data_IF_355661242300
#
_entry.id   IF_355661242300
#
_cell.length_a   1.000
_cell.length_b   1.000
_cell.length_c   1.000
_cell.angle_alpha   90.00
_cell.angle_beta   90.00
_cell.angle_gamma   90.00
#
_symmetry.space_group_name_H-M   'P 1'
#
loop_
_entity.id
_entity.type
_entity.pdbx_description
1 polymer ?
#
# COMPACT_ATOMS: atom_id res chain seq x y z
N UNK A 1 2.95 -3.15 -28.25
CA UNK A 1 1.77 -3.68 -28.21
C UNK A 1 2.04 -5.06 -29.32
N UNK A 2 2.39 -4.95 -30.89
CA UNK A 2 2.52 -5.13 -31.76
C UNK A 2 3.93 -6.50 -31.15
N UNK A 3 4.67 -6.01 -31.45
CA UNK A 3 6.45 -6.77 -31.18
C UNK A 3 6.23 -7.28 -29.74
N UNK A 4 5.34 -6.49 -28.68
CA UNK A 4 5.15 -7.41 -26.94
C UNK A 4 4.26 -8.56 -27.27
N UNK A 5 3.22 -8.64 -28.12
CA UNK A 5 2.24 -10.07 -28.22
C UNK A 5 2.94 -11.33 -28.84
N UNK A 6 4.12 -10.90 -29.83
CA UNK A 6 4.80 -11.84 -30.58
C UNK A 6 5.94 -12.56 -29.61
N UNK A 7 6.58 -12.24 -28.80
CA UNK A 7 7.02 -12.35 -27.30
C UNK A 7 6.33 -12.99 -26.43
N UNK A 8 5.19 -12.39 -26.25
CA UNK A 8 3.82 -13.17 -25.17
C UNK A 8 2.80 -13.79 -25.52
N UNK A 9 2.20 -14.70 -25.44
CA UNK A 9 1.34 -15.08 -25.63
C UNK A 9 0.31 -15.00 -24.82
N UNK A 10 -0.72 -13.69 -25.12
CA UNK A 10 -1.76 -13.49 -24.36
C UNK A 10 -3.21 -13.33 -24.71
N UNK A 11 -4.10 -13.08 -23.60
CA UNK A 11 -4.94 -13.52 -24.02
C UNK A 11 -5.88 -11.91 -24.71
N UNK A 12 -5.24 -11.07 -23.61
CA UNK A 12 -5.83 -9.50 -23.95
C UNK A 12 -4.85 -8.29 -23.53
N UNK A 13 -4.80 -7.81 -24.49
CA UNK A 13 -3.42 -6.44 -24.30
C UNK A 13 -3.98 -4.89 -24.38
N UNK A 14 -4.05 -4.81 -23.42
CA UNK A 14 -4.81 -3.56 -23.54
C UNK A 14 -3.62 -1.87 -23.14
N UNK A 15 -3.31 -0.96 -24.33
CA UNK A 15 -2.61 0.27 -23.95
C UNK A 15 -3.51 0.71 -22.96
N UNK A 16 -3.03 0.79 -21.55
CA UNK A 16 -3.39 1.26 -20.22
C UNK A 16 -3.23 2.67 -20.23
N UNK A 17 -1.94 3.47 -20.41
CA UNK A 17 -2.12 5.04 -20.26
C UNK A 17 -0.20 5.27 -19.99
N UNK A 18 -0.04 6.33 -19.96
CA UNK A 18 1.05 7.11 -19.88
C UNK A 18 1.51 8.05 -18.17
N UNK A 19 2.02 7.35 -17.92
CA UNK A 19 2.74 8.40 -16.26
C UNK A 19 3.89 9.29 -16.84
N UNK A 20 3.90 10.76 -15.99
CA UNK A 20 5.09 11.36 -16.58
C UNK A 20 5.88 11.23 -15.31
N UNK A 21 7.14 11.35 -15.82
CA UNK A 21 8.13 11.78 -14.79
C UNK A 21 9.22 12.65 -15.06
N UNK A 22 10.18 12.98 -13.60
CA UNK A 22 11.07 14.01 -14.12
C UNK A 22 11.94 13.80 -15.29
N UNK A 23 12.65 13.07 -15.32
CA UNK A 23 13.66 12.37 -16.57
C UNK A 23 13.28 11.38 -17.34
N UNK A 24 12.41 10.81 -17.75
CA UNK A 24 11.86 9.63 -18.29
C UNK A 24 10.73 9.67 -17.97
N UNK A 25 9.53 9.52 -19.15
CA UNK A 25 8.28 8.93 -18.92
C UNK A 25 8.02 7.34 -18.91
N UNK A 26 7.20 6.79 -18.00
CA UNK A 26 6.16 5.50 -18.63
C UNK A 26 5.25 5.44 -19.12
N UNK A 27 5.64 4.48 -20.15
CA UNK A 27 4.32 4.21 -21.23
C UNK A 27 4.16 2.27 -20.70
N UNK A 28 2.83 2.21 -20.45
CA UNK A 28 2.37 1.16 -19.63
C UNK A 28 1.23 0.09 -20.49
N UNK A 29 1.64 -1.01 -20.42
CA UNK A 29 0.70 -2.06 -21.05
C UNK A 29 -0.24 -3.02 -19.78
N UNK A 30 -1.13 -2.92 -20.05
CA UNK A 30 -2.18 -4.00 -19.42
C UNK A 30 -2.30 -5.67 -20.08
N UNK A 31 -1.82 -6.51 -19.44
CA UNK A 31 -1.85 -7.51 -19.84
C UNK A 31 -2.88 -8.37 -19.23
N UNK A 32 -3.64 -9.10 -19.64
CA UNK A 32 -4.42 -10.28 -19.26
C UNK A 32 -3.98 -11.78 -20.20
N UNK A 33 -3.19 -12.96 -19.02
CA UNK A 33 -3.00 -14.05 -19.56
C UNK A 33 -2.93 -15.45 -18.74
N UNK A 34 -3.37 -16.49 -18.60
CA UNK A 34 -3.41 -17.88 -18.37
C UNK A 34 -2.23 -18.20 -17.20
N UNK A 35 -1.09 -17.98 -17.23
CA UNK A 35 0.25 -18.55 -16.74
C UNK A 35 0.67 -17.50 -16.12
N UNK A 36 1.15 -17.47 -15.19
CA UNK A 36 2.43 -16.48 -14.17
C UNK A 36 3.37 -16.34 -15.10
N UNK A 37 3.63 -15.68 -15.69
CA UNK A 37 4.63 -14.98 -16.49
C UNK A 37 5.93 -15.01 -15.56
N UNK A 38 7.55 -15.80 -15.41
CA UNK A 38 8.20 -15.27 -14.23
C UNK A 38 8.82 -14.01 -14.75
N UNK A 39 9.02 -13.49 -13.07
CA UNK A 39 9.51 -11.77 -12.93
C UNK A 39 11.04 -11.93 -13.06
N UNK A 40 11.47 -11.89 -14.59
CA UNK A 40 13.07 -11.49 -14.80
C UNK A 40 13.39 -10.37 -14.37
N UNK A 41 14.09 -10.98 -12.88
CA UNK A 41 15.24 -9.75 -12.34
C UNK A 41 16.03 -9.53 -13.51
N UNK A 42 16.53 -10.43 -14.28
CA UNK A 42 17.61 -10.52 -15.12
C UNK A 42 18.04 -9.23 -16.10
N UNK A 43 16.63 -9.06 -16.99
CA UNK A 43 16.19 -7.71 -17.71
C UNK A 43 16.53 -6.48 -17.43
N UNK A 44 15.93 -6.45 -15.68
CA UNK A 44 16.44 -4.78 -15.11
C UNK A 44 17.61 -4.55 -15.45
N UNK A 45 18.55 -5.78 -14.92
CA UNK A 45 20.11 -5.20 -14.70
C UNK A 45 20.43 -4.88 -15.77
N UNK A 46 20.40 -5.89 -16.68
CA UNK A 46 21.31 -5.61 -18.21
C UNK A 46 20.89 -4.24 -18.70
N UNK A 47 20.12 -3.60 -18.41
CA UNK A 47 19.62 -1.86 -19.56
C UNK A 47 20.37 -0.74 -17.96
N UNK A 48 20.98 -1.52 -16.86
CA UNK A 48 21.70 -0.64 -15.90
C UNK A 48 23.28 -0.79 -16.50
N UNK A 49 23.83 -1.89 -17.00
CA UNK A 49 24.90 -1.54 -16.71
C UNK A 49 26.02 -0.74 -17.62
N UNK A 50 24.93 -0.08 -18.88
CA UNK A 50 25.54 1.71 -19.51
C UNK A 50 25.53 2.86 -18.80
N UNK A 51 24.94 2.87 -17.55
CA UNK A 51 24.63 4.00 -16.71
C UNK A 51 25.47 3.63 -15.18
N UNK A 52 26.15 2.90 -14.46
CA UNK A 52 26.39 2.76 -13.56
C UNK A 52 28.32 2.29 -12.96
N UNK A 53 28.99 2.46 -14.17
CA UNK A 53 30.36 2.10 -14.53
C UNK A 53 30.74 3.96 -13.42
N UNK A 54 30.74 3.90 -12.48
CA UNK A 54 31.79 4.63 -11.45
C UNK A 54 31.33 5.05 -10.04
N UNK A 55 31.82 4.49 -8.85
CA UNK A 55 32.14 4.36 -8.05
C UNK A 55 31.50 2.82 -7.19
N UNK A 56 32.57 2.16 -7.46
CA UNK A 56 32.88 1.18 -6.29
C UNK A 56 33.79 1.54 -5.03
N UNK A 57 33.42 1.09 -4.30
CA UNK A 57 34.17 0.36 -3.09
C UNK A 57 33.76 0.42 -1.64
N UNK A 58 33.48 -0.87 -1.48
CA UNK A 58 34.15 -1.58 0.09
C UNK A 58 33.28 -1.39 0.66
N UNK A 59 32.16 -2.23 1.38
CA UNK A 59 32.50 -2.94 2.57
C UNK A 59 31.61 -4.12 2.69
N UNK A 60 32.99 -5.25 3.54
CA UNK A 60 32.64 -6.37 3.66
C UNK A 60 32.39 -6.66 5.30
N UNK A 61 30.71 -7.48 5.68
CA UNK A 61 30.61 -7.49 6.54
C UNK A 61 30.79 -8.73 6.85
N UNK A 62 31.00 -8.95 8.15
CA UNK A 62 31.22 -10.11 9.03
C UNK A 62 29.86 -10.48 10.06
N UNK A 63 29.17 -11.52 9.76
CA UNK A 63 28.09 -11.75 10.30
C UNK A 63 28.65 -12.39 11.85
N UNK A 64 28.49 -12.26 13.33
CA UNK A 64 28.29 -12.84 14.66
C UNK A 64 26.99 -13.15 14.73
N UNK A 65 26.66 -14.20 14.73
CA UNK A 65 25.69 -14.27 15.40
C UNK A 65 25.56 -14.49 17.39
N UNK A 66 24.58 -13.74 17.74
CA UNK A 66 24.47 -13.77 19.22
C UNK A 66 22.97 -14.30 19.36
N UNK A 67 22.47 -14.42 19.85
CA UNK A 67 21.17 -14.98 20.19
C UNK A 67 21.06 -14.88 21.55
N UNK A 68 20.59 -13.60 21.55
CA UNK A 68 19.29 -13.44 23.11
C UNK A 68 17.94 -13.38 22.73
N UNK A 69 17.28 -14.32 23.32
CA UNK A 69 15.93 -14.36 23.91
C UNK A 69 15.36 -12.84 24.50
N UNK A 70 14.00 -12.91 23.21
CA UNK A 70 13.64 -12.05 23.34
C UNK A 70 12.10 -12.47 23.31
N UNK A 71 10.98 -12.15 24.49
CA UNK A 71 9.73 -12.43 24.56
C UNK A 71 8.73 -12.47 23.33
N UNK A 72 8.36 -13.20 22.48
CA UNK A 72 7.80 -13.21 21.26
C UNK A 72 6.83 -11.91 20.97
N UNK A 73 7.09 -10.42 21.14
CA UNK A 73 6.02 -9.54 20.84
C UNK A 73 5.42 -10.14 19.36
N UNK A 74 3.91 -10.17 19.71
CA UNK A 74 2.99 -10.74 18.52
C UNK A 74 2.94 -9.42 17.82
N UNK A 75 4.05 -9.60 16.68
CA UNK A 75 3.73 -8.97 15.46
C UNK A 75 2.80 -8.89 14.79
N UNK A 76 1.93 -7.57 14.62
CA UNK A 76 0.75 -7.57 13.76
C UNK A 76 0.82 -8.64 12.58
N UNK A 77 -0.25 -9.35 12.30
CA UNK A 77 -0.13 -10.11 11.09
C UNK A 77 -0.01 -9.52 9.79
N UNK A 78 0.97 -10.03 8.83
CA UNK A 78 1.29 -9.37 7.43
C UNK A 78 -0.03 -9.70 6.55
N UNK A 79 -0.80 -9.08 6.33
CA UNK A 79 -1.97 -9.00 5.12
C UNK A 79 -1.48 -10.06 4.37
N UNK A 80 -2.14 -10.76 3.90
CA UNK A 80 -1.42 -11.90 2.95
C UNK A 80 -1.26 -11.35 1.29
N UNK A 81 -0.63 -11.46 0.36
CA UNK A 81 -0.77 -10.49 -0.61
C UNK A 81 -2.08 -11.60 -1.88
N UNK A 82 -2.94 -10.76 -2.88
CA UNK A 82 -3.36 -11.89 -3.54
C UNK A 82 -2.80 -12.25 -5.12
N UNK A 83 -3.12 -13.57 -4.95
CA UNK A 83 -2.34 -14.42 -5.85
C UNK A 83 -2.39 -13.85 -7.78
N UNK A 84 -2.36 -14.25 -8.49
CA UNK A 84 -2.02 -13.86 -9.87
C UNK A 84 -3.04 -14.27 -10.08
N UNK A 85 -3.41 -13.32 -10.98
CA UNK A 85 -5.16 -13.48 -11.81
C UNK A 85 -6.11 -12.78 -10.70
N UNK A 86 -6.20 -12.90 -9.81
CA UNK A 86 -7.18 -12.50 -8.45
C UNK A 86 -6.79 -10.79 -8.10
N UNK A 87 -8.55 -9.94 -8.43
CA UNK A 87 -8.31 -8.84 -7.05
C UNK A 87 -6.89 -7.72 -7.82
N UNK A 88 -6.60 -7.20 -6.95
CA UNK A 88 -5.46 -6.34 -7.58
C UNK A 88 -4.66 -6.88 -8.18
N UNK A 89 -3.97 -8.37 -8.18
CA UNK A 89 -3.09 -8.80 -9.16
C UNK A 89 -3.99 -9.54 -10.64
N UNK A 90 -4.84 -8.78 -10.72
CA UNK A 90 -6.05 -9.54 -11.94
C UNK A 90 -5.23 -9.25 -13.59
N UNK A 91 -4.21 -8.54 -13.27
CA UNK A 91 -3.47 -8.17 -14.48
C UNK A 91 -2.35 -7.81 -14.49
N UNK A 92 -1.02 -8.34 -15.60
CA UNK A 92 0.32 -8.27 -16.03
C UNK A 92 0.38 -6.95 -16.28
N UNK A 93 1.18 -5.95 -15.83
CA UNK A 93 1.66 -4.51 -16.02
C UNK A 93 3.18 -4.35 -17.06
N UNK A 94 3.19 -4.51 -17.85
CA UNK A 94 4.27 -4.05 -18.55
C UNK A 94 5.02 -2.27 -19.09
N UNK A 95 6.03 -1.71 -18.94
CA UNK A 95 6.16 -0.68 -18.66
C UNK A 95 7.62 -0.66 -19.90
N UNK A 96 7.46 0.52 -20.77
CA UNK A 96 8.83 1.21 -20.74
C UNK A 96 9.16 2.43 -21.26
N UNK A 97 10.42 3.10 -21.01
CA UNK A 97 10.13 4.54 -21.15
C UNK A 97 10.16 5.35 -22.58
N UNK A 98 10.27 4.86 -23.70
CA UNK A 98 10.20 5.06 -24.98
C UNK A 98 9.32 4.00 -25.66
N UNK A 99 8.54 4.41 -26.90
CA UNK A 99 7.90 3.34 -27.80
C UNK A 99 8.75 3.11 -28.85
N UNK A 100 9.56 1.46 -29.09
CA UNK A 100 10.65 1.34 -29.53
C UNK A 100 11.78 0.61 -28.52
N UNK A 101 11.56 0.57 -27.36
CA UNK A 101 12.62 0.15 -26.39
C UNK A 101 11.92 -1.38 -26.05
N UNK A 102 12.79 -1.94 -25.24
CA UNK A 102 12.33 -2.94 -24.86
C UNK A 102 11.23 -2.89 -23.52
N UNK A 103 9.98 -3.94 -23.25
CA UNK A 103 9.08 -4.31 -22.18
C UNK A 103 9.61 -4.72 -21.02
N UNK A 104 9.07 -3.86 -19.85
CA UNK A 104 9.82 -4.36 -18.45
C UNK A 104 8.78 -4.95 -17.69
N UNK A 105 8.33 -6.34 -17.07
CA UNK A 105 7.53 -6.54 -16.57
C UNK A 105 7.55 -5.69 -14.86
N UNK A 106 6.37 -5.15 -14.99
CA UNK A 106 6.21 -5.14 -13.22
C UNK A 106 5.63 -5.91 -12.26
N UNK A 107 6.23 -5.79 -11.16
CA UNK A 107 6.51 -7.02 -9.89
C UNK A 107 4.38 -6.95 -9.12
N UNK A 108 4.31 -8.37 -8.93
CA UNK A 108 3.03 -8.42 -8.57
C UNK A 108 2.98 -7.51 -6.90
N UNK A 109 1.82 -6.67 -6.89
CA UNK A 109 1.61 -5.64 -5.61
C UNK A 109 1.20 -6.16 -4.73
N UNK A 110 1.69 -5.66 -3.56
CA UNK A 110 1.43 -6.36 -2.14
C UNK A 110 0.42 -5.46 -1.58
N UNK A 111 -0.48 -5.95 -0.46
CA UNK A 111 -1.36 -4.84 0.02
C UNK A 111 -0.73 -3.53 1.07
N UNK A 112 0.29 -4.09 1.43
CA UNK A 112 1.41 -2.89 2.11
C UNK A 112 2.18 -2.10 1.26
N UNK A 113 2.35 -2.15 0.21
CA UNK A 113 2.62 -1.54 -1.19
C UNK A 113 1.29 0.04 -1.12
N UNK A 114 0.28 -0.44 -1.29
CA UNK A 114 -1.03 0.13 -1.72
C UNK A 114 -0.94 1.32 -0.53
N UNK A 115 -1.28 0.73 0.89
CA UNK A 115 -1.17 1.50 1.72
C UNK A 115 -0.25 2.33 2.23
N UNK A 116 0.94 1.88 1.92
CA UNK A 116 2.14 3.00 1.93
C UNK A 116 1.94 4.10 0.70
N UNK A 117 1.67 3.48 0.00
CA UNK A 117 0.92 4.46 -1.43
C UNK A 117 0.25 5.77 -1.33
N UNK A 118 -1.00 5.07 -0.38
CA UNK A 118 -1.68 6.01 0.17
C UNK A 118 -1.21 7.04 0.80
N UNK A 119 -0.27 6.55 1.61
CA UNK A 119 0.10 7.88 2.95
C UNK A 119 0.93 8.89 1.78
N UNK A 120 1.97 9.28 0.98
CA UNK A 120 2.63 9.74 0.30
C UNK A 120 2.49 10.27 -0.94
N UNK A 121 2.99 11.36 -1.33
CA UNK A 121 2.80 12.22 -2.90
C UNK A 121 4.39 12.36 -3.65
N UNK A 122 4.53 11.13 -3.77
CA UNK A 122 6.03 11.20 -5.19
C UNK A 122 5.66 11.45 -6.28
N UNK A 123 6.64 12.36 -7.08
CA UNK A 123 6.72 12.09 -8.15
C UNK A 123 7.72 10.97 -9.08
N UNK A 124 7.03 10.58 -10.36
CA UNK A 124 7.98 9.47 -10.66
C UNK A 124 9.38 9.93 -11.25
N UNK A 125 10.48 9.61 -11.17
CA UNK A 125 11.49 9.84 -11.37
C UNK A 125 11.92 9.54 -13.52
N UNK A 126 11.40 8.44 -13.91
CA UNK A 126 11.72 7.75 -15.11
C UNK A 126 12.63 6.46 -14.46
N UNK A 127 13.04 6.41 -13.74
CA UNK A 127 13.88 5.23 -13.08
C UNK A 127 13.39 4.14 -12.56
N UNK A 128 12.71 3.02 -12.86
CA UNK A 128 12.17 1.57 -12.03
C UNK A 128 13.03 1.11 -10.62
N UNK A 129 14.80 1.65 -10.56
CA UNK A 129 15.20 1.31 -9.65
C UNK A 129 15.39 2.38 -8.39
N UNK A 130 14.74 3.62 -8.81
CA UNK A 130 14.75 4.72 -7.57
C UNK A 130 14.56 4.40 -6.79
N UNK A 131 15.13 4.33 -5.48
CA UNK A 131 14.62 4.46 -3.73
C UNK A 131 13.74 5.90 -3.68
N UNK A 132 12.77 5.36 -2.82
CA UNK A 132 11.56 6.45 -2.43
C UNK A 132 11.89 6.69 -1.16
N UNK A 133 12.52 8.01 -0.64
CA UNK A 133 12.84 8.31 0.68
C UNK A 133 11.95 9.35 0.36
N UNK A 134 10.50 8.81 1.42
CA UNK A 134 9.37 9.45 2.01
C UNK A 134 9.05 9.19 3.56
N UNK A 135 8.94 10.24 4.02
CA UNK A 135 7.92 9.70 5.46
C UNK A 135 6.65 9.45 5.30
N UNK A 136 5.70 8.63 5.87
CA UNK A 136 6.50 7.07 5.93
C UNK A 136 7.47 6.52 4.81
N UNK A 137 7.99 5.82 5.57
CA UNK A 137 9.60 5.21 4.47
C UNK A 137 8.34 4.21 4.00
N UNK A 138 9.14 3.84 2.24
CA UNK A 138 7.75 3.23 1.33
C UNK A 138 8.51 1.85 1.47
N UNK A 139 8.30 0.46 1.34
CA UNK A 139 8.71 -0.78 1.62
C UNK A 139 9.32 -1.39 0.52
N UNK A 140 9.19 -0.54 -1.12
CA UNK A 140 9.80 -0.73 -2.09
C UNK A 140 10.71 0.18 -3.02
N UNK A 141 11.04 0.03 -3.95
CA UNK A 141 11.49 0.95 -4.93
C UNK A 141 10.24 2.04 -5.91
N UNK A 142 10.71 2.36 -7.01
CA UNK A 142 10.06 3.45 -7.92
C UNK A 142 9.09 2.47 -8.57
N UNK A 143 9.45 0.99 -8.92
CA UNK A 143 9.00 0.16 -9.56
C UNK A 143 7.43 -0.31 -8.75
N UNK A 144 7.51 -0.69 -7.86
CA UNK A 144 6.81 -0.74 -6.62
C UNK A 144 5.99 -0.26 -6.55
N UNK A 145 6.15 1.23 -6.33
CA UNK A 145 5.89 2.53 -6.06
C UNK A 145 4.71 2.50 -7.40
N UNK A 146 5.56 2.57 -8.63
CA UNK A 146 4.13 2.65 -10.12
C UNK A 146 3.14 1.67 -10.26
N UNK A 147 3.40 0.47 -9.78
CA UNK A 147 2.56 -0.66 -9.74
C UNK A 147 1.35 -0.42 -9.07
N UNK A 148 1.54 0.15 -7.40
CA UNK A 148 0.80 0.45 -6.64
C UNK A 148 -0.01 2.01 -7.08
N UNK A 149 0.30 2.75 -7.71
CA UNK A 149 -0.02 3.74 -8.05
C UNK A 149 -1.38 3.08 -9.80
N UNK A 150 -0.95 2.16 -10.00
CA UNK A 150 -1.68 1.95 -11.38
C UNK A 150 -2.93 0.72 -10.91
N UNK A 151 -2.74 0.29 -9.61
CA UNK A 151 -3.38 -0.92 -8.87
C UNK A 151 -4.60 0.41 -8.65
N UNK A 152 -4.36 1.92 -7.73
CA UNK A 152 -5.45 2.78 -7.27
C UNK A 152 -5.87 3.11 -8.35
N UNK A 153 -5.29 3.27 -9.24
CA UNK A 153 -5.79 4.43 -10.81
C UNK A 153 -6.50 3.56 -11.30
N UNK A 154 -6.41 2.15 -11.55
CA UNK A 154 -7.05 1.22 -12.42
C UNK A 154 -8.53 0.87 -11.30
N UNK A 155 -8.49 0.60 -10.41
CA UNK A 155 -9.53 0.25 -9.51
C UNK A 155 -10.61 1.63 -9.47
N UNK A 156 -10.05 2.76 -9.58
CA UNK A 156 -10.75 3.73 -9.20
C UNK A 156 -10.93 4.55 -10.56
N UNK A 157 -10.85 4.34 -11.84
CA UNK A 157 -11.15 4.75 -12.69
C UNK A 157 -11.29 4.20 -14.29
N UNK A 158 -11.50 2.73 -14.24
CA UNK A 158 -11.69 1.65 -15.08
C UNK A 158 -13.43 1.62 -15.03
N UNK A 159 -14.01 2.50 -16.02
CA UNK A 159 -15.49 2.34 -16.07
C UNK A 159 -16.36 1.79 -17.45
N UNK A 160 -17.45 1.17 -17.34
CA UNK A 160 -17.76 0.84 -19.15
C UNK A 160 -19.22 1.01 -19.02
N UNK A 161 -19.43 1.18 -19.97
CA UNK A 161 -20.99 1.59 -20.44
C UNK A 161 -22.22 0.82 -19.57
N UNK A 162 -23.08 1.14 -19.18
CA UNK A 162 -24.39 0.16 -18.63
C UNK A 162 -24.55 -1.11 -19.34
N UNK A 163 -25.03 -2.07 -18.93
CA UNK A 163 -25.47 -3.03 -20.06
C UNK A 163 -23.97 -3.82 -21.00
N UNK A 164 -22.52 -3.07 -20.71
CA UNK A 164 -21.87 -3.49 -21.65
C UNK A 164 -21.72 -5.16 -21.08
N UNK A 165 -21.52 -5.31 -19.55
CA UNK A 165 -20.76 -6.63 -18.88
C UNK A 165 -21.95 -6.73 -18.02
N UNK A 166 -22.34 -7.84 -17.60
CA UNK A 166 -23.13 -8.74 -16.79
C UNK A 166 -22.21 -9.53 -15.89
N UNK A 167 -22.87 -9.60 -14.95
CA UNK A 167 -22.17 -10.64 -13.72
C UNK A 167 -23.33 -12.20 -13.99
N UNK A 168 -22.69 -13.33 -14.15
CA UNK A 168 -23.05 -14.54 -14.25
C UNK A 168 -22.91 -14.84 -12.88
N UNK A 169 -24.38 -14.89 -12.08
CA UNK A 169 -24.87 -15.04 -10.98
C UNK A 169 -24.47 -16.64 -11.25
N UNK A 170 -24.20 -16.84 -10.59
CA UNK A 170 -24.41 -18.53 -9.65
C UNK A 170 -25.22 -18.14 -8.21
N UNK A 171 -25.26 -17.13 -7.93
CA UNK A 171 -25.66 -16.24 -6.43
C UNK A 171 -26.82 -16.80 -6.05
N UNK A 172 -27.86 -16.45 -7.05
CA UNK A 172 -29.27 -16.09 -6.90
C UNK A 172 -29.54 -17.91 -6.19
N UNK A 173 -29.22 -18.52 -6.37
CA UNK A 173 -29.65 -19.80 -5.62
C UNK A 173 -29.13 -20.09 -4.83
N UNK A 174 -28.22 -19.69 -3.80
CA UNK A 174 -27.26 -20.03 -2.58
C UNK A 174 -27.38 -19.43 -1.52
N UNK A 175 -28.13 -18.18 -1.84
CA UNK A 175 -27.95 -16.81 -0.62
C UNK A 175 -29.23 -17.40 -0.09
N UNK A 176 -30.17 -18.08 0.24
CA UNK A 176 -31.04 -18.72 1.54
C UNK A 176 -30.24 -19.72 2.27
N UNK A 177 -29.69 -20.28 1.72
CA UNK A 177 -29.26 -21.92 2.55
C UNK A 177 -27.79 -22.07 3.19
N UNK A 178 -26.70 -20.89 2.94
CA UNK A 178 -25.38 -21.35 3.11
C UNK A 178 -24.56 -20.22 4.27
N UNK A 179 -25.28 -19.50 4.78
CA UNK A 179 -25.76 -18.12 5.93
C UNK A 179 -24.54 -19.14 7.34
N UNK A 180 -24.49 -20.27 7.03
CA UNK A 180 -24.11 -20.82 8.44
C UNK A 180 -22.92 -22.05 8.55
N UNK A 181 -22.36 -21.87 7.16
CA UNK A 181 -21.28 -22.70 7.42
C UNK A 181 -19.89 -22.73 6.45
N UNK A 182 -19.55 -21.84 5.54
CA UNK A 182 -18.31 -21.46 4.69
C UNK A 182 -17.27 -20.83 5.35
N UNK A 183 -16.35 -21.50 5.25
CA UNK A 183 -15.06 -21.21 5.88
C UNK A 183 -14.76 -20.03 4.47
N UNK A 184 -14.31 -18.94 5.76
CA UNK A 184 -14.22 -17.54 5.01
C UNK A 184 -12.48 -17.21 4.35
N UNK A 185 -11.84 -18.82 4.11
CA UNK A 185 -10.63 -18.55 4.06
C UNK A 185 -10.13 -19.42 2.64
N UNK A 186 -11.54 -19.56 1.86
CA UNK A 186 -11.30 -20.35 0.49
C UNK A 186 -11.02 -18.52 -0.49
N UNK A 187 -10.27 -18.54 -1.61
CA UNK A 187 -10.04 -17.26 -2.08
C UNK A 187 -11.05 -17.21 -3.13
N UNK A 188 -12.22 -16.63 -3.03
CA UNK A 188 -13.54 -16.11 -3.76
C UNK A 188 -12.73 -15.98 -4.89
N UNK A 189 -13.17 -16.60 -5.96
CA UNK A 189 -12.99 -16.06 -7.34
C UNK A 189 -13.41 -15.24 -7.71
N UNK A 190 -13.39 -13.86 -8.27
CA UNK A 190 -14.03 -12.56 -8.36
C UNK A 190 -15.31 -12.72 -8.78
N UNK A 191 -16.97 -12.63 -9.28
CA UNK A 191 -17.60 -12.80 -10.32
C UNK A 191 -17.02 -12.51 -11.23
N UNK A 192 -17.86 -13.31 -12.19
CA UNK A 192 -16.95 -13.49 -13.70
C UNK A 192 -18.14 -12.47 -14.33
N UNK A 193 -17.33 -11.89 -14.38
CA UNK A 193 -18.03 -10.04 -15.38
C UNK A 193 -17.71 -10.68 -17.04
N UNK A 194 -18.66 -10.80 -17.60
CA UNK A 194 -18.72 -11.74 -19.00
C UNK A 194 -19.67 -10.24 -20.38
N UNK A 195 -19.05 -10.32 -21.53
CA UNK A 195 -19.35 -9.69 -22.18
C UNK A 195 -21.07 -9.61 -22.42
N UNK A 196 -21.51 -9.02 -22.54
CA UNK A 196 -22.91 -8.90 -22.55
C UNK A 196 -23.32 -9.18 -24.22
N UNK A 197 -23.65 -10.23 -24.58
CA UNK A 197 -23.54 -10.47 -25.80
C UNK A 197 -25.12 -10.15 -27.15
N UNK A 198 -26.16 -9.51 -26.08
CA UNK A 198 -26.95 -8.52 -26.23
C UNK A 198 -26.75 -7.19 -26.61
N UNK A 199 -25.60 -6.60 -26.22
CA UNK A 199 -25.22 -4.73 -25.82
C UNK A 199 -25.30 -4.52 -27.38
N UNK A 200 -24.80 -5.88 -28.26
CA UNK A 200 -24.04 -5.49 -30.14
C UNK A 200 -25.79 -5.68 -30.53
N UNK A 201 -26.30 -6.62 -29.63
CA UNK A 201 -27.16 -7.41 -30.78
C UNK A 201 -28.44 -6.86 -30.96
N UNK A 202 -28.90 -6.46 -29.72
CA UNK A 202 -30.22 -5.57 -29.29
C UNK A 202 -30.69 -4.32 -30.32
N UNK A 203 -31.52 -4.19 -31.85
CA UNK A 203 -31.65 -2.89 -32.25
C UNK A 203 -32.61 -1.84 -31.06
N UNK A 204 -33.29 -2.25 -30.43
CA UNK A 204 -33.47 -1.51 -29.52
C UNK A 204 -32.82 -0.89 -28.52
N UNK A 205 -31.68 -1.26 -28.49
CA UNK A 205 -30.92 -0.68 -27.45
C UNK A 205 -29.95 0.19 -28.44
N UNK A 206 -30.30 1.66 -28.35
CA UNK A 206 -30.01 2.73 -29.40
C UNK A 206 -28.95 3.27 -28.43
N UNK A 207 -27.69 2.93 -28.37
CA UNK A 207 -26.49 3.70 -27.08
C UNK A 207 -26.57 4.81 -28.34
N UNK A 208 -26.96 6.23 -27.97
CA UNK A 208 -26.50 7.51 -28.67
C UNK A 208 -25.09 8.10 -27.89
N UNK A 209 -24.77 9.10 -28.76
CA UNK A 209 -23.26 9.55 -27.67
C UNK A 209 -24.21 10.61 -27.07
N UNK A 210 -25.36 11.18 -27.06
CA UNK A 210 -25.82 11.87 -26.26
C UNK A 210 -26.50 11.54 -24.94
N UNK A 211 -27.32 10.01 -24.59
CA UNK A 211 -27.20 9.17 -23.61
C UNK A 211 -25.69 8.85 -22.87
N UNK A 212 -25.15 8.79 -23.92
CA UNK A 212 -23.71 8.14 -22.62
C UNK A 212 -23.10 9.57 -22.41
N UNK A 213 -23.44 11.07 -23.27
CA UNK A 213 -23.25 11.89 -22.16
C UNK A 213 -23.91 12.63 -20.78
N UNK A 214 -25.08 11.41 -20.42
CA UNK A 214 -25.73 12.33 -19.85
C UNK A 214 -25.40 13.08 -18.35
N UNK A 215 -26.11 14.09 -17.83
CA UNK A 215 -25.29 14.67 -16.50
C UNK A 215 -25.75 13.69 -15.60
N UNK A 216 -26.93 12.52 -15.41
CA UNK A 216 -27.12 11.97 -14.10
C UNK A 216 -26.25 11.20 -14.08
N UNK A 217 -25.22 10.79 -14.93
CA UNK A 217 -24.35 9.88 -14.89
C UNK A 217 -23.91 8.69 -14.50
N UNK A 218 -25.42 8.15 -14.73
CA UNK A 218 -25.96 6.94 -14.70
C UNK A 218 -25.62 5.85 -15.54
N UNK A 219 -25.26 6.35 -16.67
CA UNK A 219 -24.91 5.42 -18.01
C UNK A 219 -23.40 4.84 -18.00
N UNK A 220 -22.62 4.98 -16.98
CA UNK A 220 -21.35 4.64 -16.77
C UNK A 220 -21.23 4.16 -15.34
N UNK A 221 -20.52 2.43 -15.58
CA UNK A 221 -20.58 1.74 -14.20
C UNK A 221 -19.16 1.39 -13.89
N UNK A 222 -18.78 1.33 -12.57
CA UNK A 222 -17.24 0.39 -12.59
C UNK A 222 -17.19 -0.86 -12.78
N UNK A 223 -16.18 -1.40 -13.56
CA UNK A 223 -15.85 -2.64 -14.01
C UNK A 223 -15.02 -3.56 -12.85
N UNK A 224 -14.47 -2.94 -12.31
CA UNK A 224 -13.51 -3.35 -11.17
C UNK A 224 -13.50 -2.95 -9.99
N UNK A 225 -13.48 -4.49 -9.01
CA UNK A 225 -13.74 -4.33 -7.13
C UNK A 225 -13.21 -3.19 -7.05
N UNK A 226 -13.37 -2.44 -5.74
CA UNK A 226 -12.65 -0.99 -4.96
C UNK A 226 -11.73 -2.23 -4.36
N UNK A 227 -10.81 -1.64 -4.16
CA UNK A 227 -9.41 -1.57 -3.01
C UNK A 227 -10.17 -0.75 -1.57
N UNK A 228 -9.78 -2.09 -1.13
CA UNK A 228 -10.45 -1.78 0.77
C UNK A 228 -9.50 -1.04 1.47
N UNK A 229 -9.35 -0.71 2.80
CA UNK A 229 -8.71 0.30 3.22
C UNK A 229 -7.04 -0.44 3.79
N UNK A 230 -7.49 -2.21 3.52
CA UNK A 230 -6.45 -3.32 4.21
C UNK A 230 -5.42 -3.35 2.85
N UNK A 231 -5.91 -2.76 1.87
CA UNK A 231 -5.34 -2.55 0.18
C UNK A 231 -5.45 -4.34 -0.43
N UNK A 232 -6.29 -4.58 -0.16
CA UNK A 232 -7.10 -5.85 -1.02
C UNK A 232 -7.81 -5.53 -1.63
N UNK A 233 -9.30 -6.24 -2.61
CA UNK A 233 -10.00 -6.54 -3.06
C UNK A 233 -10.78 -7.23 -2.17
N UNK A 234 -10.36 -8.06 -1.78
CA UNK A 234 -10.98 -9.16 -0.98
C UNK A 234 -10.80 -8.40 0.61
N UNK A 235 -11.97 -8.47 1.72
CA UNK A 235 -11.21 -8.29 3.30
C UNK A 235 -10.91 -9.61 3.24
N UNK A 236 -9.76 -9.57 4.35
CA UNK A 236 -8.54 -10.75 4.72
C UNK A 236 -9.09 -10.41 6.44
N UNK A 237 -9.50 -11.38 6.93
CA UNK A 237 -9.92 -11.96 8.84
C UNK A 237 -8.04 -12.76 8.63
N UNK A 238 -8.00 -11.38 10.04
CA UNK A 238 -6.77 -12.42 10.64
C UNK A 238 -6.92 -13.56 11.28
N UNK A 239 -6.61 -14.68 11.18
CA UNK A 239 -6.96 -15.89 12.23
C UNK A 239 -6.27 -15.23 13.57
N UNK A 240 -7.94 -15.54 14.28
CA UNK A 240 -7.99 -15.13 15.84
C UNK A 240 -6.76 -16.11 16.41
N UNK A 241 -5.88 -15.60 17.93
CA UNK A 241 -4.47 -15.83 18.09
C UNK A 241 -4.86 -17.20 19.05
N UNK A 242 -5.51 -18.01 18.76
CA UNK A 242 -6.17 -18.86 19.88
C UNK A 242 -6.13 -20.53 19.46
N UNK A 243 -5.50 -20.97 18.60
CA UNK A 243 -5.48 -22.27 18.08
C UNK A 243 -4.46 -22.99 17.70
N UNK A 244 -3.09 -22.59 18.54
CA UNK A 244 -1.98 -23.47 18.17
C UNK A 244 -1.05 -23.46 19.62
N UNK A 245 -1.24 -23.70 20.48
CA UNK A 245 -1.30 -23.65 21.75
C UNK A 245 -2.33 -24.69 22.98
N UNK A 246 -3.03 -25.53 22.43
CA UNK A 246 -3.46 -26.89 23.15
C UNK A 246 -2.83 -27.94 22.61
N UNK A 247 -1.84 -28.28 23.36
CA UNK A 247 -0.86 -29.61 23.45
C UNK A 247 -2.05 -29.97 24.75
N UNK A 248 -3.23 -31.05 24.13
CA UNK A 248 -3.38 -32.06 24.93
C UNK A 248 -3.52 -31.88 26.69
N UNK A 249 -4.91 -31.65 26.89
CA UNK A 249 -5.09 -31.91 28.50
C UNK A 249 -6.69 -30.90 28.67
N UNK A 250 -7.41 -31.74 29.27
CA UNK A 250 -8.50 -31.04 29.79
C UNK A 250 -9.60 -29.84 29.33
N UNK A 251 -10.88 -30.35 28.82
CA UNK A 251 -12.14 -29.46 29.05
C UNK A 251 -12.14 -29.26 30.35
N UNK A 252 -12.56 -28.03 30.89
CA UNK A 252 -13.72 -27.25 31.77
C UNK A 252 -13.13 -25.87 31.79
N UNK A 253 -15.03 -25.97 32.05
CA UNK A 253 -15.17 -24.03 30.94
C UNK A 253 -14.96 -22.91 31.64
N UNK A 254 -15.56 -21.79 31.42
CA UNK A 254 -15.18 -20.50 31.51
C UNK A 254 -14.27 -19.49 30.79
N UNK A 255 -14.59 -19.02 29.68
CA UNK A 255 -14.35 -17.44 29.10
C UNK A 255 -15.83 -17.05 27.99
N UNK A 256 -16.73 -16.73 28.48
CA UNK A 256 -17.42 -15.85 27.56
C UNK A 256 -17.10 -14.36 28.11
N UNK A 257 -16.00 -14.28 27.79
CA UNK A 257 -15.61 -12.65 28.04
C UNK A 257 -14.34 -12.03 27.39
N UNK A 258 -14.24 -12.24 26.35
CA UNK A 258 -13.20 -11.71 25.82
C UNK A 258 -12.93 -11.47 24.36
N UNK A 259 -13.72 -11.88 23.58
CA UNK A 259 -14.18 -12.01 22.09
C UNK A 259 -14.62 -11.07 21.66
N UNK A 260 -13.93 -9.37 21.60
CA UNK A 260 -14.30 -8.43 21.77
C UNK A 260 -13.06 -7.86 21.12
N UNK A 261 -12.39 -8.73 20.65
CA UNK A 261 -11.35 -8.11 19.73
C UNK A 261 -11.09 -7.52 17.92
N UNK A 262 -12.22 -8.15 18.18
CA UNK A 262 -12.44 -7.45 16.34
C UNK A 262 -13.83 -7.29 16.39
N UNK A 263 -14.51 -6.06 16.52
CA UNK A 263 -15.94 -5.70 16.11
C UNK A 263 -16.28 -6.04 15.07
N UNK A 264 -17.71 -6.67 15.02
CA UNK A 264 -18.50 -7.37 14.41
C UNK A 264 -18.48 -6.65 12.37
N UNK A 265 -18.47 -4.97 12.76
CA UNK A 265 -18.99 -4.40 12.31
C UNK A 265 -17.10 -4.15 11.66
N UNK A 266 -16.40 -4.22 11.68
CA UNK A 266 -15.02 -4.26 11.32
C UNK A 266 -14.96 -4.85 9.78
N UNK A 267 -15.54 -5.70 9.27
CA UNK A 267 -15.75 -6.12 8.39
C UNK A 267 -16.11 -5.26 6.98
N UNK A 268 -14.67 -4.46 5.93
CA UNK A 268 -15.31 -3.68 5.10
C UNK A 268 -15.83 -4.59 3.53
N UNK A 269 -17.20 -4.26 3.31
CA UNK A 269 -17.76 -4.59 2.39
C UNK A 269 -16.98 -4.28 1.32
N UNK A 270 -16.95 -4.25 0.05
CA UNK A 270 -16.48 -3.51 -0.95
C UNK A 270 -17.69 -3.42 -1.63
N UNK A 271 -17.57 -2.24 -2.47
CA UNK A 271 -18.41 -1.46 -3.09
C UNK A 271 -19.50 -2.70 -4.04
N UNK A 272 -20.59 -2.70 -4.49
CA UNK A 272 -20.72 -3.51 -5.32
C UNK A 272 -20.72 -3.66 -6.82
N UNK A 273 -19.72 -4.69 -7.62
CA UNK A 273 -19.65 -4.46 -9.05
C UNK A 273 -21.03 -3.79 -9.36
N UNK A 274 -20.29 -3.20 -11.12
CA UNK A 274 -21.38 -2.40 -12.20
C UNK A 274 -22.11 -1.42 -11.52
N UNK A 275 -22.02 -0.97 -10.13
CA UNK A 275 -22.32 0.46 -9.59
C UNK A 275 -22.24 1.66 -10.51
N UNK A 276 -22.70 2.29 -10.45
CA UNK A 276 -23.20 3.54 -11.71
C UNK A 276 -22.12 4.74 -10.73
N UNK A 277 -21.40 5.51 -12.00
CA UNK A 277 -20.23 6.61 -11.46
C UNK A 277 -21.12 7.45 -10.59
N UNK A 278 -22.57 8.03 -10.43
CA UNK A 278 -23.88 9.10 -10.36
C UNK A 278 -23.13 9.03 -8.70
N UNK A 279 -23.35 7.67 -8.21
CA UNK A 279 -23.41 7.22 -6.69
C UNK A 279 -21.91 7.17 -6.20
N UNK A 280 -20.76 7.83 -7.09
CA UNK A 280 -19.47 7.79 -6.40
C UNK A 280 -19.55 9.32 -5.09
N UNK A 281 -18.81 8.55 -3.97
CA UNK A 281 -18.53 9.78 -2.95
C UNK A 281 -17.89 11.15 -3.65
N UNK A 282 -18.81 12.12 -3.26
CA UNK A 282 -18.13 13.66 -3.61
C UNK A 282 -16.91 14.16 -3.12
N UNK A 283 -16.22 14.72 -3.73
CA UNK A 283 -14.75 14.98 -2.97
C UNK A 283 -15.06 16.24 -1.87
N UNK A 284 -14.11 16.07 -1.52
CA UNK A 284 -13.95 17.13 -0.34
C UNK A 284 -13.73 19.08 -0.48
N UNK A 285 -13.38 18.99 -2.08
CA UNK A 285 -14.23 20.30 -2.42
C UNK A 285 -15.99 20.31 -2.85
N UNK A 286 -16.64 19.45 -2.07
CA UNK A 286 -17.96 19.64 -2.84
C UNK A 286 -18.74 19.20 -4.10
N UNK A 287 -17.33 18.78 -4.92
CA UNK A 287 -17.88 18.73 -6.67
C UNK A 287 -17.79 17.06 -6.78
N UNK A 288 -18.71 16.79 -8.06
CA UNK A 288 -19.17 15.20 -8.14
C UNK A 288 -17.38 14.97 -8.81
N UNK A 289 -17.13 13.93 -8.62
CA UNK A 289 -15.93 12.88 -9.16
C UNK A 289 -15.58 13.07 -10.53
N UNK A 290 -16.63 13.24 -10.84
CA UNK A 290 -16.63 12.78 -12.57
C UNK A 290 -17.18 14.36 -13.44
N UNK A 291 -16.13 14.13 -14.26
CA UNK A 291 -17.66 15.41 -15.19
C UNK A 291 -17.41 14.43 -16.68
N UNK A 292 -18.46 14.63 -17.42
CA UNK A 292 -18.89 14.34 -18.59
C UNK A 292 -19.53 15.85 -19.78
N UNK A 293 -18.80 15.00 -21.19
CA UNK A 293 -19.05 15.98 -21.93
C UNK A 293 -18.98 15.24 -23.16
N UNK A 294 -19.36 16.37 -24.20
CA UNK A 294 -18.83 15.50 -25.97
C UNK A 294 -18.28 16.74 -26.60
N UNK A 295 -17.26 15.91 -27.29
CA UNK A 295 -16.04 16.51 -28.50
C UNK A 295 -16.20 17.25 -29.03
N UNK A 296 -17.53 17.15 -29.52
CA UNK A 296 -18.33 18.57 -30.55
C UNK A 296 -19.78 18.47 -30.44
N UNK A 297 -19.93 19.72 -30.37
CA UNK A 297 -21.52 20.50 -29.65
C UNK A 297 -22.10 20.48 -30.78
N UNK A 298 -21.63 20.57 -32.01
CA UNK A 298 -22.75 20.71 -33.69
C UNK A 298 -23.25 19.32 -34.31
N UNK A 299 -22.45 18.59 -34.25
CA UNK A 299 -22.59 17.54 -34.83
C UNK A 299 -22.26 16.34 -33.98
N UNK A 300 -23.72 15.53 -33.16
CA UNK A 300 -23.49 14.95 -32.66
C UNK A 300 -23.14 13.46 -33.15
N UNK A 301 -23.50 12.81 -34.53
CA UNK A 301 -23.16 12.18 -34.92
C UNK A 301 -21.85 11.47 -34.87
N UNK A 302 -20.90 12.45 -35.54
CA UNK A 302 -19.48 12.57 -35.17
C UNK A 302 -18.91 12.94 -34.41
N UNK A 303 -19.65 13.22 -32.72
CA UNK A 303 -19.07 13.20 -31.56
C UNK A 303 -18.41 12.35 -30.81
N UNK A 304 -17.58 12.42 -29.81
CA UNK A 304 -17.18 11.30 -29.01
C UNK A 304 -17.77 11.78 -27.65
N UNK A 305 -18.48 10.72 -26.77
CA UNK A 305 -18.23 11.18 -25.22
C UNK A 305 -17.17 10.52 -24.49
N UNK A 306 -16.72 11.90 -24.14
CA UNK A 306 -15.42 11.49 -22.93
C UNK A 306 -16.12 12.19 -21.08
N UNK A 307 -15.29 11.16 -20.19
CA UNK A 307 -16.23 11.29 -19.20
C UNK A 307 -14.49 11.35 -18.78
N UNK A 308 -14.32 12.34 -17.83
CA UNK A 308 -13.00 12.94 -16.84
C UNK A 308 -13.04 12.49 -15.47
N UNK A 309 -12.04 11.92 -15.04
CA UNK A 309 -12.02 11.79 -13.49
C UNK A 309 -11.47 12.86 -13.02
N UNK A 310 -11.86 13.39 -11.52
CA UNK A 310 -12.00 14.70 -10.71
C UNK A 310 -11.13 14.54 -9.83
N UNK A 311 -11.33 12.84 -9.30
CA UNK A 311 -10.33 12.25 -8.24
C UNK A 311 -8.94 12.00 -9.57
N UNK A 312 -8.62 11.45 -9.92
CA UNK A 312 -7.51 11.13 -10.77
C UNK A 312 -7.23 11.86 -12.28
N UNK A 313 -7.11 13.26 -12.24
CA UNK A 313 -6.69 13.94 -13.17
C UNK A 313 -5.83 13.12 -14.14
N UNK A 314 -6.23 13.09 -15.14
CA UNK A 314 -5.66 12.46 -16.52
C UNK A 314 -5.99 10.66 -16.36
N UNK A 315 -7.26 10.53 -16.22
CA UNK A 315 -7.64 9.34 -16.46
C UNK A 315 -9.23 10.02 -17.22
N UNK A 316 -8.96 9.63 -18.37
CA UNK A 316 -10.17 9.93 -19.81
C UNK A 316 -10.73 8.57 -19.69
N UNK A 317 -12.07 7.75 -20.51
CA UNK A 317 -12.70 7.06 -20.48
C UNK A 317 -13.74 8.13 -22.12
N UNK A 318 -13.41 7.47 -23.16
CA UNK A 318 -14.04 7.70 -24.09
C UNK A 318 -14.73 7.12 -24.63
N UNK A 319 -15.99 7.21 -24.88
CA UNK A 319 -17.12 6.23 -25.43
C UNK A 319 -17.91 6.98 -26.86
N UNK A 320 -18.31 5.97 -27.93
CA UNK A 320 -18.56 6.38 -29.18
C UNK A 320 -19.26 4.90 -30.02
N UNK A 321 -20.67 5.39 -29.72
CA UNK A 321 -21.64 4.22 -30.11
C UNK A 321 -21.01 2.69 -29.07
N UNK A 322 -20.91 1.59 -29.49
CA UNK A 322 -20.97 0.27 -28.67
C UNK A 322 -19.52 0.01 -28.35
N UNK A 323 -18.46 1.32 -28.65
CA UNK A 323 -17.43 0.99 -28.31
C UNK A 323 -16.84 1.75 -27.17
N UNK A 324 -16.07 1.49 -25.99
CA UNK A 324 -15.38 2.71 -25.41
C UNK A 324 -14.13 2.07 -24.97
N UNK A 325 -13.32 3.29 -24.67
CA UNK A 325 -12.03 2.55 -24.15
C UNK A 325 -11.31 3.70 -22.75
N UNK A 326 -10.76 3.32 -21.99
CA UNK A 326 -10.65 3.50 -20.49
C UNK A 326 -8.64 4.15 -21.33
N UNK A 327 -8.27 5.25 -20.97
CA UNK A 327 -7.10 5.52 -20.74
C UNK A 327 -6.60 6.44 -19.74
N UNK A 328 -5.49 6.69 -19.04
CA UNK A 328 -4.60 7.30 -18.57
C UNK A 328 -3.51 7.94 -18.90
N UNK A 329 -3.76 9.70 -18.55
CA UNK A 329 -2.57 9.79 -18.78
C UNK A 329 -2.15 10.98 -17.72
N UNK A 330 -0.90 11.35 -17.39
CA UNK A 330 -1.12 12.22 -16.09
C UNK A 330 0.81 11.96 -14.99
N UNK A 331 0.21 12.66 -14.05
CA UNK A 331 1.11 12.37 -13.19
C UNK A 331 1.14 11.30 -12.12
N UNK A 332 0.65 10.64 -12.54
CA UNK A 332 -0.26 9.37 -11.31
C UNK A 332 -0.63 10.11 -10.02
N UNK A 333 -1.15 11.09 -9.18
CA UNK A 333 -1.55 11.85 -7.98
C UNK A 333 -2.73 11.98 -8.37
N UNK A 334 -3.31 11.63 -7.11
CA UNK A 334 -4.96 11.99 -6.36
C UNK A 334 -5.14 13.21 -6.29
N UNK A 335 -6.38 13.65 -6.64
CA UNK A 335 -6.82 14.97 -6.67
C UNK A 335 -7.63 14.75 -4.66
N UNK A 336 -6.83 15.05 -3.48
CA UNK A 336 -7.25 14.93 -2.32
C UNK A 336 -6.35 15.44 -1.50
N UNK A 337 -7.19 16.14 -0.70
CA UNK A 337 -6.70 16.91 0.59
C UNK A 337 -5.41 16.03 1.18
N UNK A 338 -3.96 16.53 1.13
CA UNK A 338 -2.57 15.59 1.27
C UNK A 338 -2.48 16.42 3.04
N UNK A 339 -2.31 16.08 3.78
CA UNK A 339 -2.10 15.90 4.92
C UNK A 339 -0.74 15.14 5.53
N UNK A 340 0.23 15.58 5.40
CA UNK A 340 1.60 14.95 5.53
C UNK A 340 1.69 14.29 7.10
N UNK A 341 1.80 12.93 6.95
CA UNK A 341 2.03 11.80 8.12
C UNK A 341 2.75 12.53 9.09
N UNK A 342 2.31 12.27 10.54
CA UNK A 342 2.93 12.94 11.79
C UNK A 342 4.13 11.41 11.95
N UNK A 343 5.46 11.74 12.68
CA UNK A 343 5.94 11.15 12.89
C UNK A 343 5.56 10.10 13.98
N UNK A 344 5.43 8.80 14.35
CA UNK A 344 5.14 8.10 15.49
C UNK A 344 5.11 8.82 17.06
N UNK A 345 4.02 8.65 17.48
CA UNK A 345 4.41 9.19 19.36
C UNK A 345 5.42 8.58 20.06
N UNK A 346 6.33 9.35 20.66
CA UNK A 346 7.75 8.77 20.97
C UNK A 346 6.96 7.28 21.85
N UNK A 347 7.11 6.33 22.06
CA UNK A 347 6.63 4.80 23.04
C UNK A 347 7.01 5.49 24.18
N UNK A 348 5.81 6.05 25.12
CA UNK A 348 5.95 6.11 26.09
C UNK A 348 5.84 5.18 27.29
N UNK A 349 7.58 4.99 27.37
CA UNK A 349 7.56 4.14 28.39
C UNK A 349 6.79 4.22 29.36
N UNK A 350 5.81 3.07 29.23
CA UNK A 350 4.98 2.75 30.43
C UNK A 350 5.19 3.04 31.81
N UNK A 351 4.96 4.12 32.34
CA UNK A 351 5.47 4.81 33.62
C UNK A 351 5.50 3.34 34.93
N UNK A 352 6.81 3.42 35.25
CA UNK A 352 7.03 2.17 35.93
C UNK A 352 6.31 2.55 37.09
N UNK A 353 5.35 1.72 37.70
CA UNK A 353 4.44 1.92 38.46
C UNK A 353 5.53 2.38 39.64
N UNK A 354 5.41 3.55 40.02
CA UNK A 354 5.95 4.34 41.20
C UNK A 354 5.41 3.61 42.24
N UNK A 355 6.07 2.89 42.85
CA UNK A 355 5.86 2.29 44.14
C UNK A 355 6.07 3.51 44.95
N UNK A 356 4.85 4.17 45.67
CA UNK A 356 5.66 5.30 46.86
C UNK A 356 6.07 4.44 48.06
N UNK A 357 7.29 4.32 48.05
CA UNK A 357 8.19 4.31 49.40
C UNK A 357 7.83 5.09 50.02
N UNK A 358 7.64 4.43 51.38
CA UNK A 358 7.28 5.13 53.17
C UNK A 358 8.14 6.29 53.24
N UNK A 359 7.78 7.38 53.35
CA UNK A 359 8.64 8.27 53.99
C UNK A 359 9.74 7.57 55.27
N UNK A 360 10.54 7.90 55.38
CA UNK A 360 11.72 7.54 56.05
C UNK A 360 11.32 7.88 57.86
N UNK A 361 11.09 7.22 58.64
CA UNK A 361 11.15 7.24 60.10
C UNK A 361 11.86 8.40 60.41
N UNK A 362 11.87 8.91 61.18
CA UNK A 362 12.98 10.24 62.25
C UNK A 362 13.95 9.43 62.65
N UNK A 363 13.72 8.23 63.27
CA UNK A 363 15.18 7.51 63.53
C UNK A 363 15.89 7.19 62.15
N UNK A 364 15.91 6.62 61.29
CA UNK A 364 16.07 6.36 60.16
C UNK A 364 17.19 7.85 59.16
N UNK A 365 16.48 8.97 59.67
CA UNK A 365 17.02 10.35 59.02
C UNK A 365 18.16 10.70 59.42
N UNK A 366 17.90 10.50 61.24
CA UNK A 366 18.83 11.11 62.09
C UNK A 366 20.34 9.45 61.75
N UNK A 367 19.94 9.20 61.49
CA UNK A 367 21.05 7.40 61.40
C UNK A 367 21.80 7.89 60.00
N UNK A 368 21.23 8.21 59.04
CA UNK A 368 21.62 8.82 57.60
C UNK A 368 22.48 9.51 57.83
N UNK A 369 22.05 11.00 58.72
CA UNK A 369 22.63 11.90 58.66
C UNK A 369 23.97 12.09 59.50
N UNK A 370 23.92 10.81 60.39
CA UNK A 370 25.29 10.41 61.43
C UNK A 370 25.97 9.95 60.35
N UNK A 371 25.57 8.90 59.37
CA UNK A 371 26.36 8.23 58.31
C UNK A 371 27.18 9.18 57.55
N UNK A 372 25.75 9.98 56.95
CA UNK A 372 26.67 11.38 56.44
C UNK A 372 27.62 12.05 56.71
N UNK A 373 27.70 12.58 58.20
CA UNK A 373 28.31 13.44 58.27
C UNK A 373 29.98 12.43 59.26
N UNK A 374 29.90 11.50 59.58
CA UNK A 374 30.56 10.18 59.56
C UNK A 374 31.74 9.89 58.22
N UNK A 375 31.29 10.25 57.67
CA UNK A 375 31.50 9.84 55.75
C UNK A 375 32.30 10.91 55.19
N UNK A 376 31.78 12.13 55.74
CA UNK A 376 32.09 13.46 55.40
C UNK A 376 33.37 13.84 56.34
N UNK A 377 33.28 13.43 57.82
CA UNK A 377 34.60 13.59 58.74
C UNK A 377 35.86 12.66 58.29
N UNK A 378 35.33 11.20 57.70
CA UNK A 378 36.90 10.49 56.93
C UNK A 378 37.30 10.96 55.74
N UNK A 379 36.08 11.51 54.75
CA UNK A 379 36.80 12.69 53.95
C UNK A 379 37.75 13.35 53.94
N UNK A 380 37.50 14.03 54.57
CA UNK A 380 38.16 15.42 55.26
C UNK A 380 39.86 14.43 55.86
N UNK A 381 39.67 13.65 56.80
CA UNK A 381 40.38 13.47 57.62
C UNK A 381 41.52 12.58 56.61
N UNK A 382 40.98 12.30 55.43
CA UNK A 382 42.39 11.63 54.16
C UNK A 382 42.84 12.72 53.43
N UNK A 383 41.68 13.67 53.51
CA UNK A 383 42.17 15.25 52.37
C UNK A 383 43.58 15.90 53.54
N UNK A 384 43.17 16.25 55.25
CA UNK A 384 44.79 16.49 56.09
C UNK A 384 46.03 15.50 56.07
N UNK A 385 45.42 14.41 55.46
CA UNK A 385 46.83 13.08 56.14
C UNK A 385 48.14 13.27 54.71
N UNK A 386 47.20 13.88 53.69
CA UNK A 386 47.99 14.30 52.60
C UNK A 386 49.13 15.10 52.07
N UNK A 387 48.76 16.54 52.82
CA UNK A 387 49.51 17.28 52.89
C UNK A 387 50.83 17.71 53.37
N UNK A 388 51.69 16.61 54.64
CA UNK A 388 52.69 16.81 55.50
C UNK A 388 53.51 16.11 55.16
N UNK A 389 53.72 15.12 53.88
CA UNK A 389 55.32 14.96 53.34
C UNK A 389 55.54 15.17 51.58
N UNK A 390 55.81 16.67 51.63
CA UNK A 390 56.92 16.75 51.35
C UNK A 390 58.47 17.94 51.98
N UNK A 391 59.03 17.00 52.01
CA UNK A 391 60.48 17.30 52.70
C UNK A 391 61.26 18.66 51.97
N UNK A 392 61.86 19.21 53.02
CA UNK A 392 63.23 19.67 52.44
C UNK A 392 64.22 18.97 51.88
N UNK A 393 64.85 19.29 51.27
CA UNK A 393 66.40 19.07 50.73
C UNK A 393 66.95 20.38 50.59
N UNK A 394 67.99 20.53 50.64
CA UNK A 394 69.39 21.76 50.65
C UNK A 394 69.74 21.85 49.19
N UNK A 395 70.03 22.92 49.03
CA UNK A 395 71.18 23.24 48.34
C UNK A 395 73.04 22.72 48.17
N UNK A 396 73.00 22.81 46.48
CA UNK A 396 74.53 23.16 46.37
C UNK A 396 74.94 23.83 44.63
N UNK A 397 75.65 24.56 45.28
CA UNK A 397 76.38 25.48 44.11
C UNK A 397 77.63 24.39 44.06
N UNK A 398 77.64 24.66 42.55
CA UNK A 398 79.21 24.87 41.58
C UNK A 398 78.86 24.67 40.16
N UNK A 399 80.07 25.60 39.63
CA UNK A 399 80.16 26.49 38.18
C UNK A 399 80.11 24.96 36.83
N UNK A 400 79.70 25.99 35.93
CA UNK A 400 80.32 25.95 34.64
C UNK A 400 79.55 26.93 33.86
#
# INVERSE_FOLDING_TARGET
MKRLNNEINCIEMKFWGKIFGLYCDYYIIQVQHDKEIPFDEINISNQLVNRKQLLTSKYSNHRIETKSNQEQEILPFEIPSEPHGIGTNQYTYFVTNSPGLSWIKLPDIKPIMINHARKIRYLFTGCLSSKINRFPPYPGLERDYLRAQIARITATTHISPAGYYILTDNRAEEEEEEVEEMSFNNERKDPNIILNPEYNNDPTNLITVELLADTNLQEWVHTLPEILSQGRTHFWRPPSTRTTNLSKGEEEGYEEEDNETLDRNSVEIPAPLLQPIGDDKLLYTNQRPWSIGLTMSIMHEYSLCYVRSNVWPGAFTLGHARNYFNLYIGWGQKYEQFNPSQPPLPEIELKKKFIEQNDPTVELEKAMEEAQREAASDLTSVEYTSEEEDNEEIFTDEEY
#
